data_IF_838858524723
#
_entry.id   IF_838858524723
#
_cell.length_a   1.000
_cell.length_b   1.000
_cell.length_c   1.000
_cell.angle_alpha   90.00
_cell.angle_beta   90.00
_cell.angle_gamma   90.00
#
_symmetry.space_group_name_H-M   'P 1'
#
loop_
_entity.id
_entity.type
_entity.pdbx_description
1 polymer ?
#
# COMPACT_ATOMS: atom_id res chain seq x y z
N UNK A 1 -14.40 -26.95 -0.53
CA UNK A 1 -14.13 -25.99 -0.67
C UNK A 1 -12.64 -24.89 -0.34
N UNK A 2 -11.77 -25.05 -1.17
CA UNK A 2 -10.40 -24.51 -1.04
C UNK A 2 -10.43 -23.19 -0.42
N UNK A 3 -10.07 -22.20 0.11
CA UNK A 3 -10.23 -20.92 0.21
C UNK A 3 -8.86 -20.56 -0.30
N UNK A 4 -8.92 -20.57 -1.61
CA UNK A 4 -7.48 -19.87 -2.48
C UNK A 4 -7.74 -18.85 -2.15
N UNK A 5 -7.23 -18.40 -0.99
CA UNK A 5 -7.11 -16.68 -0.31
C UNK A 5 -5.75 -16.07 -1.02
N UNK A 6 -5.66 -15.57 -2.26
CA UNK A 6 -3.92 -15.09 -2.57
C UNK A 6 -4.79 -13.76 -2.50
N UNK A 7 -3.26 -13.46 -1.82
CA UNK A 7 -3.54 -11.75 -1.37
C UNK A 7 -4.53 -10.98 -2.98
N UNK A 8 -5.28 -10.10 -2.54
CA UNK A 8 -5.86 -9.52 -3.76
C UNK A 8 -4.76 -8.11 -3.82
N UNK A 9 -4.20 -8.55 -4.79
CA UNK A 9 -3.48 -7.39 -5.33
C UNK A 9 -4.24 -6.49 -5.82
N UNK A 10 -4.86 -5.14 -5.36
CA UNK A 10 -5.75 -3.77 -6.10
C UNK A 10 -4.68 -3.23 -6.60
N UNK A 11 -4.39 -3.06 -8.05
CA UNK A 11 -4.07 -2.35 -8.87
C UNK A 11 -4.36 -1.00 -8.67
N UNK A 12 -3.26 0.20 -8.17
CA UNK A 12 -2.91 1.43 -7.55
C UNK A 12 -4.19 1.87 -6.92
N UNK A 13 -4.74 1.31 -5.50
CA UNK A 13 -5.17 2.05 -4.73
C UNK A 13 -4.67 2.87 -3.90
N UNK A 14 -5.66 4.26 -4.20
CA UNK A 14 -5.25 5.52 -3.31
C UNK A 14 -5.99 5.39 -1.77
N UNK A 15 -5.55 5.45 -0.64
CA UNK A 15 -5.94 6.30 0.59
C UNK A 15 -6.62 7.30 0.72
N UNK A 16 -7.84 7.41 1.05
CA UNK A 16 -8.84 8.34 0.27
C UNK A 16 -9.17 9.23 1.88
N UNK A 17 -9.54 8.57 2.59
CA UNK A 17 -9.99 9.10 4.37
C UNK A 17 -9.10 7.82 5.25
N UNK A 18 -8.74 8.57 6.14
CA UNK A 18 -8.13 7.32 7.38
C UNK A 18 -8.99 8.23 8.86
N UNK A 19 -9.86 7.83 9.44
CA UNK A 19 -10.01 7.68 10.59
C UNK A 19 -9.96 7.16 11.79
N UNK A 20 -9.46 7.26 13.19
CA UNK A 20 -10.14 6.23 14.43
C UNK A 20 -11.55 6.63 14.86
N UNK A 21 -11.98 5.17 15.17
CA UNK A 21 -13.38 4.71 15.15
C UNK A 21 -13.38 3.52 16.53
N UNK A 22 -14.30 3.50 17.04
CA UNK A 22 -14.38 2.02 18.29
C UNK A 22 -13.76 3.02 19.31
N UNK A 23 -13.93 4.29 19.84
CA UNK A 23 -13.33 4.76 20.92
C UNK A 23 -11.60 5.19 20.98
N UNK A 24 -11.38 5.28 19.57
CA UNK A 24 -10.08 5.63 19.69
C UNK A 24 -8.87 4.16 19.32
N UNK A 25 -9.68 2.46 19.38
CA UNK A 25 -9.17 1.52 19.06
C UNK A 25 -9.08 0.97 18.42
N UNK A 26 -9.39 1.73 16.89
CA UNK A 26 -9.15 1.14 15.65
C UNK A 26 -8.78 2.24 14.44
N UNK A 27 -8.02 2.15 13.75
CA UNK A 27 -7.73 2.95 12.53
C UNK A 27 -8.95 2.19 11.69
N UNK A 28 -9.81 2.97 10.86
CA UNK A 28 -10.01 2.85 9.70
C UNK A 28 -9.94 3.31 8.36
N UNK A 29 -9.51 3.28 7.32
CA UNK A 29 -8.77 3.60 6.17
C UNK A 29 -10.04 3.47 5.18
N UNK A 30 -10.02 4.39 4.37
CA UNK A 30 -11.08 4.21 3.06
C UNK A 30 -9.80 4.29 1.68
N UNK A 31 -10.09 3.34 0.85
CA UNK A 31 -9.50 2.93 -0.20
C UNK A 31 -10.31 3.16 -1.55
N UNK A 32 -10.05 3.48 -2.33
CA UNK A 32 -10.62 3.33 -4.14
C UNK A 32 -9.79 2.66 -4.50
N UNK A 33 -10.62 0.77 -4.71
CA UNK A 33 -10.16 0.18 -5.64
C UNK A 33 -10.06 0.40 -6.78
N UNK A 34 -9.49 -0.33 -7.94
CA UNK A 34 -9.27 -0.45 -8.97
C UNK A 34 -10.60 -0.20 -9.95
N UNK A 35 -11.53 -0.81 -10.04
CA UNK A 35 -12.75 -0.81 -10.60
C UNK A 35 -13.75 0.44 -10.17
N UNK A 36 -13.19 1.13 -9.03
CA UNK A 36 -14.10 2.19 -8.49
C UNK A 36 -15.00 1.64 -7.42
N UNK A 37 -14.78 0.94 -6.84
CA UNK A 37 -15.04 0.05 -5.43
C UNK A 37 -14.51 0.74 -4.57
N UNK A 38 -15.22 1.19 -3.13
CA UNK A 38 -14.46 1.64 -2.43
C UNK A 38 -14.34 0.53 -1.20
N UNK A 39 -13.04 0.22 -0.35
CA UNK A 39 -12.75 -0.38 0.49
C UNK A 39 -12.25 -0.20 1.74
N UNK A 40 -13.04 -0.66 2.87
CA UNK A 40 -12.46 -0.44 4.21
C UNK A 40 -11.36 -1.64 4.49
N UNK A 41 -10.39 -0.63 5.30
CA UNK A 41 -9.25 -1.01 6.08
C UNK A 41 -9.24 -1.09 7.49
N UNK A 42 -9.87 -1.79 8.41
CA UNK A 42 -9.72 -1.38 9.88
C UNK A 42 -8.44 -2.58 10.25
N UNK A 43 -7.86 -1.93 11.26
CA UNK A 43 -6.92 -1.89 11.70
C UNK A 43 -6.87 -1.59 13.08
N UNK A 44 -6.67 -2.48 14.15
CA UNK A 44 -6.42 -2.42 15.59
C UNK A 44 -5.54 -1.44 15.78
N UNK A 45 -5.28 -0.04 16.13
CA UNK A 45 -4.51 1.04 17.06
C UNK A 45 -3.24 0.00 17.63
N UNK A 46 -3.46 -0.66 18.10
CA UNK A 46 -2.28 -1.75 18.68
C UNK A 46 -1.15 -2.24 17.73
N UNK A 47 -1.48 -2.54 16.70
CA UNK A 47 -0.99 -2.91 15.23
C UNK A 47 -0.76 -1.90 14.62
N UNK A 48 -1.26 -0.80 14.47
CA UNK A 48 -1.55 0.03 13.18
C UNK A 48 0.30 1.02 13.33
N UNK A 49 0.59 0.97 14.16
CA UNK A 49 2.36 0.99 14.50
C UNK A 49 3.58 0.52 13.35
N UNK A 50 3.31 -0.60 13.83
CA UNK A 50 3.73 -1.61 13.14
C UNK A 50 3.37 -1.78 11.43
N UNK A 51 2.38 -2.08 11.46
CA UNK A 51 2.04 -1.78 9.89
C UNK A 51 2.35 -0.43 9.07
N UNK A 52 2.77 0.98 9.53
CA UNK A 52 3.13 2.18 9.32
C UNK A 52 4.26 1.74 9.09
N UNK A 53 5.00 1.52 9.60
CA UNK A 53 6.71 1.02 9.76
C UNK A 53 6.94 -0.25 8.21
N UNK A 54 5.88 -0.70 8.01
CA UNK A 54 6.17 -1.77 6.71
C UNK A 54 5.62 -1.04 5.40
N UNK A 55 4.85 -0.56 5.54
CA UNK A 55 4.74 0.70 4.91
C UNK A 55 5.52 1.20 3.87
N UNK A 56 6.14 1.94 5.28
CA UNK A 56 7.39 2.73 5.13
C UNK A 56 8.58 2.25 4.14
N UNK A 57 9.30 1.10 5.13
CA UNK A 57 10.18 0.25 4.53
C UNK A 57 9.53 -0.36 2.93
N UNK A 58 8.19 -0.79 2.45
CA UNK A 58 8.01 -1.11 1.28
C UNK A 58 8.01 -0.26 0.24
N UNK A 59 7.97 1.13 0.77
CA UNK A 59 7.63 2.31 -0.14
C UNK A 59 9.26 3.16 -0.70
N UNK A 60 10.02 2.63 0.95
CA UNK A 60 11.42 3.43 0.07
C UNK A 60 12.00 2.25 -0.71
N UNK A 61 12.14 0.51 -0.23
CA UNK A 61 12.61 -0.19 -1.56
C UNK A 61 11.75 -0.07 -2.89
N UNK A 62 10.82 0.31 -2.65
CA UNK A 62 9.75 0.43 -4.08
C UNK A 62 10.34 1.92 -4.77
N UNK A 63 11.15 3.16 -4.31
CA UNK A 63 11.51 4.42 -4.23
C UNK A 63 13.00 3.90 -5.03
N UNK A 64 13.50 3.04 -4.27
CA UNK A 64 14.77 2.70 -4.71
C UNK A 64 14.93 1.72 -5.44
N UNK A 65 14.43 0.90 -6.32
CA UNK A 65 13.84 -0.20 -7.23
C UNK A 65 13.71 0.70 -8.62
N UNK A 66 13.07 2.09 -8.58
CA UNK A 66 12.15 2.85 -9.59
C UNK A 66 13.43 3.46 -9.73
N UNK A 67 14.83 3.95 -9.00
CA UNK A 67 16.13 4.91 -9.43
C UNK A 67 16.86 3.91 -9.80
N UNK A 68 16.91 2.79 -9.75
CA UNK A 68 17.85 1.68 -10.38
C UNK A 68 17.46 1.51 -11.31
N UNK A 69 16.06 1.37 -11.97
CA UNK A 69 15.47 1.31 -13.42
C UNK A 69 15.55 2.46 -13.96
N UNK A 70 15.26 3.38 -13.83
CA UNK A 70 15.81 4.92 -14.23
C UNK A 70 17.15 4.85 -14.66
N UNK A 71 18.19 5.02 -14.21
CA UNK A 71 19.46 4.60 -14.38
C UNK A 71 20.20 3.85 -14.80
N UNK A 72 19.28 2.58 -15.10
CA UNK A 72 19.79 1.57 -16.40
C UNK A 72 19.31 1.86 -17.64
N UNK A 73 18.43 2.87 -18.01
CA UNK A 73 17.85 3.63 -18.95
C UNK A 73 18.80 4.23 -19.51
N UNK A 74 19.39 5.29 -18.94
CA UNK A 74 19.76 6.67 -19.03
C UNK A 74 21.76 6.05 -19.66
N UNK A 75 22.10 4.50 -19.72
CA UNK A 75 23.22 4.57 -20.09
C UNK A 75 23.78 3.84 -21.15
N UNK A 76 23.00 3.72 -21.92
CA UNK A 76 22.91 3.79 -23.51
C UNK A 76 23.33 4.96 -24.21
N UNK A 77 24.45 5.74 -24.47
CA UNK A 77 24.56 6.82 -24.89
C UNK A 77 24.20 5.62 -26.67
N UNK A 78 23.58 6.79 -27.28
CA UNK A 78 23.34 7.34 -28.76
C UNK A 78 25.35 6.28 -29.79
N UNK A 79 25.36 5.72 -30.18
CA UNK A 79 26.41 5.27 -31.14
C UNK A 79 26.18 6.06 -32.14
#
# INVERSE_FOLDING_TARGET
>A
MTNDARPRVLSIASITSVSTIDGGDTLAAELNGPDGDTIFLLIPLGTAGALITHLTDAAERGARERRLHSQGRRSVPDA
#
